data_IF_429362289422
#
_entry.id   IF_429362289422
#
_cell.length_a   1.000
_cell.length_b   1.000
_cell.length_c   1.000
_cell.angle_alpha   90.00
_cell.angle_beta   90.00
_cell.angle_gamma   90.00
#
_symmetry.space_group_name_H-M   'P 1'
#
loop_
_entity.id
_entity.type
_entity.pdbx_description
1 polymer ?
#
# COMPACT_ATOMS: atom_id res chain seq x y z
N UNK A 1 4.99 -1.53 14.36
CA UNK A 1 3.58 -1.73 13.68
C UNK A 1 4.50 -1.49 12.10
N UNK A 2 3.70 -2.03 11.33
CA UNK A 2 3.67 -2.25 10.12
C UNK A 2 3.36 -0.76 9.03
N UNK A 3 4.26 -0.43 8.51
CA UNK A 3 3.94 0.68 7.52
C UNK A 3 4.54 0.18 6.30
N UNK A 4 3.57 1.08 5.24
CA UNK A 4 3.97 1.31 3.91
C UNK A 4 4.18 2.95 3.86
N UNK A 5 5.40 3.28 3.65
CA UNK A 5 5.68 4.43 3.27
C UNK A 5 5.58 5.55 2.36
N UNK A 6 5.19 6.52 2.08
CA UNK A 6 5.59 7.22 0.93
C UNK A 6 6.69 8.69 0.85
N UNK A 7 7.05 8.53 -0.10
CA UNK A 7 8.10 9.56 -0.07
C UNK A 7 8.24 10.63 -1.60
N UNK A 8 8.05 11.81 -1.49
CA UNK A 8 8.75 12.72 -2.78
C UNK A 8 10.20 12.33 -3.11
N UNK A 9 10.35 12.98 -4.16
CA UNK A 9 11.80 13.34 -4.40
C UNK A 9 13.02 13.66 -3.85
N UNK A 10 12.28 14.99 -3.01
CA UNK A 10 12.88 15.89 -1.76
C UNK A 10 13.13 15.85 -0.49
N UNK A 11 11.90 14.22 -0.05
CA UNK A 11 11.79 13.83 0.98
C UNK A 11 11.11 14.79 1.94
N UNK A 12 10.42 15.86 1.40
CA UNK A 12 9.98 17.06 2.35
C UNK A 12 8.36 16.54 2.25
N UNK A 13 7.81 16.26 1.52
CA UNK A 13 6.34 15.19 1.64
C UNK A 13 6.45 13.60 1.66
N UNK A 14 6.14 13.33 3.11
CA UNK A 14 5.78 11.84 3.03
C UNK A 14 4.58 11.57 4.10
N UNK A 15 3.64 10.14 3.60
CA UNK A 15 2.88 9.64 4.39
C UNK A 15 2.79 8.41 4.40
N UNK A 16 2.70 7.52 5.18
CA UNK A 16 2.55 6.29 5.64
C UNK A 16 0.82 5.78 5.86
N UNK A 17 0.77 4.45 5.58
CA UNK A 17 -0.23 3.81 6.13
C UNK A 17 0.16 2.49 7.10
N UNK A 18 -0.61 2.75 7.59
CA UNK A 18 -0.32 1.42 9.01
C UNK A 18 -1.15 0.65 9.18
N UNK A 19 -0.46 -0.54 8.78
CA UNK A 19 -0.83 -1.73 8.21
C UNK A 19 -1.24 -2.86 9.46
N UNK A 20 -2.18 -3.55 9.79
CA UNK A 20 -2.32 -5.33 10.24
C UNK A 20 -1.04 -5.94 10.24
N UNK A 21 -0.92 -7.06 11.23
CA UNK A 21 0.24 -8.04 10.91
C UNK A 21 -0.21 -8.91 9.49
N UNK A 22 -1.83 -9.07 9.51
CA UNK A 22 -2.17 -9.99 8.96
C UNK A 22 -2.38 -9.66 7.43
N UNK A 23 -2.93 -8.49 7.58
CA UNK A 23 -2.86 -7.48 5.65
C UNK A 23 -1.55 -7.00 5.31
N UNK A 24 -0.12 -7.04 6.24
CA UNK A 24 0.69 -6.76 5.55
C UNK A 24 1.54 -8.56 5.23
N UNK A 25 1.34 -8.95 6.06
CA UNK A 25 1.49 -10.59 5.94
C UNK A 25 1.04 -11.24 4.08
N UNK A 26 -0.01 -10.20 3.50
CA UNK A 26 -1.12 -11.18 2.90
C UNK A 26 -0.70 -10.30 1.67
N UNK A 27 0.11 -9.17 1.59
CA UNK A 27 0.89 -8.02 0.78
C UNK A 27 2.05 -8.71 0.65
N UNK A 28 2.75 -9.14 1.18
CA UNK A 28 4.58 -9.42 1.82
C UNK A 28 3.98 -11.06 0.67
N UNK A 29 2.68 -11.92 0.51
CA UNK A 29 2.95 -12.64 -0.05
C UNK A 29 2.23 -12.89 -1.27
N UNK A 30 0.90 -11.80 -1.50
CA UNK A 30 0.77 -11.40 -3.05
C UNK A 30 1.74 -10.70 -3.95
N UNK A 31 0.93 -10.55 -5.23
CA UNK A 31 1.56 -10.12 -6.37
C UNK A 31 2.38 -8.65 -5.73
N UNK A 32 2.09 -7.50 -5.54
CA UNK A 32 2.54 -6.74 -4.88
C UNK A 32 4.21 -6.74 -4.55
N UNK A 33 4.38 -7.44 -3.74
CA UNK A 33 5.58 -7.69 -3.47
C UNK A 33 6.73 -7.86 -4.20
N UNK A 34 5.96 -8.53 -5.44
CA UNK A 34 6.66 -8.76 -6.89
C UNK A 34 7.25 -7.91 -7.81
N UNK A 35 6.35 -6.79 -7.47
CA UNK A 35 6.21 -5.51 -8.49
C UNK A 35 7.82 -5.27 -8.74
N UNK A 36 8.21 -4.72 -7.72
CA UNK A 36 9.84 -4.24 -7.63
C UNK A 36 10.23 -4.51 -6.90
N UNK A 37 11.81 -4.83 -6.99
CA UNK A 37 12.66 -4.99 -5.75
C UNK A 37 13.01 -3.32 -5.41
N UNK A 38 12.95 -3.49 -3.77
CA UNK A 38 13.55 -2.48 -3.29
C UNK A 38 15.16 -1.90 -3.34
N UNK A 39 15.51 -0.68 -3.64
CA UNK A 39 17.26 -0.45 -3.86
C UNK A 39 17.42 0.38 -2.59
N UNK A 40 18.84 0.62 -2.50
CA UNK A 40 19.13 1.43 -1.24
C UNK A 40 19.38 2.89 -2.21
N UNK A 41 18.48 3.63 -1.51
CA UNK A 41 17.87 5.12 -1.91
C UNK A 41 18.26 6.21 -0.61
N UNK A 42 19.53 7.20 -1.11
CA UNK A 42 19.28 8.27 -0.20
C UNK A 42 18.43 9.12 -0.06
N UNK A 43 17.88 9.58 0.62
CA UNK A 43 17.07 10.83 1.18
C UNK A 43 16.91 11.85 1.76
N UNK A 44 16.81 13.22 1.55
CA UNK A 44 17.10 14.55 2.43
C UNK A 44 16.01 14.39 3.24
N UNK A 45 15.68 13.82 4.91
CA UNK A 45 14.63 13.65 5.32
C UNK A 45 15.02 14.81 6.76
N UNK A 46 14.19 15.72 6.94
CA UNK A 46 14.50 16.72 8.40
C UNK A 46 15.68 17.33 8.46
N UNK A 47 16.34 17.81 7.03
CA UNK A 47 17.80 18.20 6.95
C UNK A 47 19.30 16.91 7.50
N UNK A 48 18.14 15.69 7.22
CA UNK A 48 19.53 14.49 7.48
C UNK A 48 19.60 13.77 6.34
N UNK A 49 20.77 13.33 5.77
CA UNK A 49 21.02 12.47 4.76
C UNK A 49 20.09 10.44 5.21
N UNK A 50 19.43 10.04 5.06
CA UNK A 50 19.38 8.88 5.58
C UNK A 50 19.22 8.12 4.10
N UNK A 51 19.94 6.93 4.42
CA UNK A 51 19.53 5.64 3.13
C UNK A 51 18.23 4.33 3.47
N UNK A 52 17.69 4.29 2.75
CA UNK A 52 16.33 3.57 2.72
C UNK A 52 16.35 3.00 1.66
N UNK A 53 15.80 1.40 1.82
CA UNK A 53 15.70 0.32 1.08
C UNK A 53 14.15 1.02 0.19
N UNK A 54 14.09 1.79 -0.67
CA UNK A 54 13.16 1.93 -1.37
C UNK A 54 12.74 1.67 -2.58
N UNK A 55 11.36 1.63 -2.86
CA UNK A 55 10.99 0.97 -5.05
C UNK A 55 10.92 2.57 -5.17
N UNK A 56 11.37 2.93 -6.23
CA UNK A 56 11.00 4.00 -6.79
C UNK A 56 9.49 3.91 -7.78
N UNK A 57 8.84 4.72 -8.05
CA UNK A 57 7.42 4.75 -8.40
C UNK A 57 7.68 5.05 -10.17
N UNK A 58 8.33 4.24 -11.13
CA UNK A 58 8.58 4.91 -12.32
C UNK A 58 6.96 4.61 -12.73
N UNK A 59 6.58 4.77 -14.08
CA UNK A 59 5.45 4.90 -14.28
C UNK A 59 4.84 3.22 -14.53
N UNK A 60 6.00 2.54 -14.97
CA UNK A 60 5.43 0.91 -15.20
C UNK A 60 5.37 0.37 -13.68
N UNK A 61 6.17 0.54 -12.83
CA UNK A 61 5.89 0.35 -11.50
C UNK A 61 4.81 0.92 -11.04
N UNK A 62 4.64 2.31 -10.94
CA UNK A 62 3.25 3.08 -10.44
C UNK A 62 1.77 2.19 -11.05
N UNK A 63 1.99 1.98 -12.47
CA UNK A 63 0.90 1.13 -12.41
C UNK A 63 0.59 -0.29 -12.64
N UNK A 64 1.59 -0.73 -12.22
CA UNK A 64 1.58 -1.80 -11.82
C UNK A 64 0.76 -2.07 -10.14
N UNK A 65 1.32 -1.32 -9.45
CA UNK A 65 0.99 -1.10 -8.07
C UNK A 65 -0.85 -0.94 -8.18
N UNK A 66 -0.76 0.12 -9.12
CA UNK A 66 -2.49 0.91 -9.31
C UNK A 66 -3.17 -0.60 -9.68
N UNK A 67 -2.99 -1.03 -10.66
CA UNK A 67 -3.96 -2.13 -11.11
C UNK A 67 -4.08 -3.09 -9.96
N UNK A 68 -3.00 -3.98 -9.13
CA UNK A 68 -3.16 -4.94 -8.44
C UNK A 68 -3.92 -4.19 -6.90
N UNK A 69 -3.51 -3.20 -6.59
CA UNK A 69 -4.61 -2.67 -5.64
C UNK A 69 -5.72 -2.69 -6.06
N UNK A 70 -5.85 -1.97 -7.24
CA UNK A 70 -7.59 -1.59 -8.06
C UNK A 70 -8.61 -2.88 -7.76
N UNK A 71 -7.65 -4.01 -8.49
CA UNK A 71 -7.80 -5.65 -8.85
C UNK A 71 -8.74 -6.18 -7.22
N UNK A 72 -7.54 -5.52 -6.29
CA UNK A 72 -7.92 -6.14 -4.74
C UNK A 72 -8.59 -5.54 -4.63
N UNK A 73 -8.91 -4.07 -4.56
CA UNK A 73 -10.58 -3.02 -4.19
C UNK A 73 -11.70 -4.14 -4.51
N UNK A 74 -12.05 -4.61 -5.98
CA UNK A 74 -12.63 -5.08 -6.94
C UNK A 74 -13.31 -6.32 -6.26
N UNK A 75 -12.25 -7.22 -5.99
CA UNK A 75 -12.81 -8.57 -5.42
C UNK A 75 -12.99 -8.31 -4.00
N UNK A 76 -12.36 -7.05 -2.94
CA UNK A 76 -12.68 -7.06 -1.97
C UNK A 76 -14.23 -6.63 -1.84
N UNK A 77 -14.31 -5.94 -2.97
CA UNK A 77 -16.11 -5.30 -2.85
C UNK A 77 -16.84 -6.40 -3.24
N UNK A 78 -16.53 -7.32 -4.08
CA UNK A 78 -17.54 -8.54 -4.20
C UNK A 78 -17.51 -8.99 -3.28
N UNK A 79 -16.50 -9.66 -2.50
CA UNK A 79 -16.77 -10.13 -1.00
C UNK A 79 -17.33 -9.97 -0.04
N UNK A 80 -17.55 -8.47 0.27
CA UNK A 80 -18.13 -7.42 1.36
C UNK A 80 -19.80 -7.90 0.97
N UNK A 81 -19.89 -7.57 -0.68
CA UNK A 81 -21.32 -7.89 -0.96
C UNK A 81 -21.39 -9.13 -0.50
N UNK A 82 -21.07 -10.07 -0.83
CA UNK A 82 -21.83 -11.60 -0.29
C UNK A 82 -21.58 -11.79 1.16
N UNK A 83 -20.83 -11.02 1.92
CA UNK A 83 -20.88 -11.21 3.01
C UNK A 83 -21.87 -10.35 3.98
N UNK A 84 -22.46 -9.72 3.31
CA UNK A 84 -23.40 -8.78 4.00
C UNK A 84 -24.94 -8.84 2.86
N UNK A 85 -25.08 -10.32 2.19
CA UNK A 85 -26.02 -11.00 1.64
C UNK A 85 -26.45 -11.54 2.87
N UNK A 86 -25.60 -12.24 3.86
CA UNK A 86 -25.88 -13.47 4.60
C UNK A 86 -25.79 -12.83 6.07
N UNK A 87 -27.00 -13.72 6.79
CA UNK A 87 -27.31 -13.07 8.61
C UNK A 87 -26.12 -13.71 9.61
N UNK A 88 -25.84 -12.51 10.15
CA UNK A 88 -24.96 -12.98 11.15
C UNK A 88 -22.95 -13.29 10.89
N UNK A 89 -22.55 -12.25 10.05
CA UNK A 89 -21.33 -12.27 10.03
C UNK A 89 -20.54 -11.08 10.13
N UNK A 90 -20.72 -10.30 11.82
CA UNK A 90 -20.39 -9.50 11.51
C UNK A 90 -19.02 -9.32 11.81
N UNK A 91 -18.33 -9.93 12.53
CA UNK A 91 -16.45 -9.78 12.58
C UNK A 91 -16.06 -9.83 11.33
N UNK A 92 -16.55 -10.93 9.87
CA UNK A 92 -16.25 -10.78 9.16
C UNK A 92 -15.97 -9.61 8.30
N UNK A 93 -17.40 -8.60 8.74
CA UNK A 93 -17.48 -7.61 7.91
C UNK A 93 -16.51 -6.63 8.24
N UNK A 94 -16.30 -6.56 9.91
CA UNK A 94 -14.79 -5.57 10.11
C UNK A 94 -13.78 -5.88 9.58
N UNK A 95 -13.00 -7.29 8.99
CA UNK A 95 -12.31 -7.13 8.41
C UNK A 95 -11.96 -7.08 6.71
N UNK A 96 -13.15 -7.09 6.37
CA UNK A 96 -13.21 -7.08 4.71
C UNK A 96 -13.27 -5.54 4.68
N UNK A 97 -13.79 -4.61 6.09
CA UNK A 97 -13.62 -3.22 5.83
C UNK A 97 -12.54 -2.88 5.76
N UNK A 98 -12.12 -3.18 6.76
CA UNK A 98 -10.74 -2.91 6.82
C UNK A 98 -9.55 -2.83 5.86
N UNK A 99 -9.48 -4.14 5.44
CA UNK A 99 -8.66 -4.66 4.04
C UNK A 99 -9.09 -3.52 2.79
N UNK A 100 -10.35 -3.47 2.90
CA UNK A 100 -10.88 -2.46 1.68
C UNK A 100 -10.02 -0.99 2.18
N UNK A 101 -10.97 -0.31 2.96
CA UNK A 101 -9.89 1.17 3.72
C UNK A 101 -8.69 0.82 3.29
N UNK A 102 -7.77 -0.11 3.46
CA UNK A 102 -6.27 0.06 3.57
C UNK A 102 -5.62 -0.33 2.26
N UNK A 103 -6.58 -0.87 1.27
CA UNK A 103 -6.12 -1.17 -0.22
C UNK A 103 -6.88 0.38 -0.70
N UNK A 104 -7.66 1.04 -0.29
CA UNK A 104 -7.67 2.55 -0.47
C UNK A 104 -7.20 3.58 -0.16
N UNK A 105 -6.58 2.86 1.07
CA UNK A 105 -5.45 4.58 1.13
C UNK A 105 -4.17 4.14 0.35
N UNK A 106 -3.35 2.90 0.12
CA UNK A 106 -2.15 2.25 -0.77
C UNK A 106 -2.53 3.11 -2.06
N UNK A 107 -3.42 2.56 -2.66
CA UNK A 107 -4.26 2.98 -3.77
C UNK A 107 -4.07 4.77 -3.97
N UNK A 108 -4.60 4.87 -3.36
CA UNK A 108 -4.43 7.05 -2.98
C UNK A 108 -3.26 7.19 -2.96
N UNK A 109 -2.50 7.22 -1.99
CA UNK A 109 -1.00 7.21 -2.03
C UNK A 109 -0.18 6.50 -3.25
N UNK A 110 0.01 5.68 -4.06
CA UNK A 110 0.49 5.33 -5.01
C UNK A 110 -0.02 5.81 -6.51
N UNK A 111 -1.16 6.83 -6.22
CA UNK A 111 -1.54 7.53 -7.53
C UNK A 111 -1.04 8.93 -7.25
N UNK A 112 -0.96 9.54 -6.55
CA UNK A 112 0.05 10.65 -6.05
C UNK A 112 1.12 10.82 -6.52
N UNK A 113 1.07 11.66 -7.75
CA UNK A 113 2.13 11.73 -8.91
C UNK A 113 3.47 12.51 -8.00
N UNK A 114 3.15 13.36 -6.48
CA UNK A 114 3.87 14.15 -5.31
C UNK A 114 5.05 13.02 -4.96
N UNK A 115 4.55 12.12 -4.44
CA UNK A 115 5.19 10.47 -3.86
C UNK A 115 5.96 9.83 -5.47
N UNK A 116 7.39 9.43 -5.31
CA UNK A 116 8.17 9.29 -6.39
C UNK A 116 8.95 7.86 -5.80
N UNK A 117 8.44 7.82 -4.83
CA UNK A 117 9.30 6.53 -3.93
C UNK A 117 8.05 6.06 -2.82
N UNK A 118 8.36 4.57 -2.60
CA UNK A 118 7.53 3.50 -1.66
C UNK A 118 8.31 2.69 -0.72
N UNK A 119 8.19 2.65 0.73
CA UNK A 119 9.40 2.08 1.51
C UNK A 119 8.60 1.13 1.95
N UNK A 120 9.08 -0.09 2.46
CA UNK A 120 8.26 -1.57 3.26
C UNK A 120 9.16 -1.92 4.32
N UNK A 121 8.80 -1.23 5.30
CA UNK A 121 8.96 -2.03 6.78
C UNK A 121 8.45 -1.78 8.22
#
# INVERSE_FOLDING_TARGET
>A
MLSINFYSADGIENDSVDLSEEFYAWLAHSKFSKIAQAKSTLLELEEEMINLPLVELIPEVRGSYIQFLSDAIVEGTKTLLEHLEQPNKVDVLDDDKYRLRKAIALLTLVKNEAYQYVGYY
#
